data_IF_348884118541
#
_entry.id   IF_348884118541
#
_cell.length_a   1.000
_cell.length_b   1.000
_cell.length_c   1.000
_cell.angle_alpha   90.00
_cell.angle_beta   90.00
_cell.angle_gamma   90.00
#
_symmetry.space_group_name_H-M   'P 1'
#
loop_
_entity.id
_entity.type
_entity.pdbx_description
1 polymer ?
#
# COMPACT_ATOMS: atom_id res chain seq x y z
N UNK A 1 -35.17 -14.89 -8.40
CA UNK A 1 -34.10 -13.81 -8.42
C UNK A 1 -34.23 -14.17 -10.14
N UNK A 2 -34.31 -12.73 -10.82
CA UNK A 2 -33.84 -12.25 -12.13
C UNK A 2 -32.25 -12.53 -12.75
N UNK A 3 -32.36 -13.83 -14.14
CA UNK A 3 -30.72 -13.94 -14.06
C UNK A 3 -30.46 -12.82 -14.50
N UNK A 4 -29.43 -12.03 -14.18
CA UNK A 4 -28.48 -11.40 -14.68
C UNK A 4 -27.49 -11.55 -16.38
N UNK A 5 -27.81 -10.46 -17.36
CA UNK A 5 -27.61 -10.86 -18.54
C UNK A 5 -25.93 -10.67 -18.48
N UNK A 6 -25.12 -10.80 -19.84
CA UNK A 6 -23.37 -10.72 -19.70
C UNK A 6 -23.40 -9.52 -19.22
N UNK A 7 -23.73 -8.43 -20.40
CA UNK A 7 -23.32 -6.86 -19.52
C UNK A 7 -23.45 -7.20 -18.00
N UNK A 8 -24.59 -7.09 -17.65
CA UNK A 8 -24.61 -6.90 -16.12
C UNK A 8 -23.33 -7.67 -15.17
N UNK A 9 -23.18 -9.00 -16.01
CA UNK A 9 -22.06 -9.75 -15.11
C UNK A 9 -20.46 -9.16 -15.46
N UNK A 10 -20.36 -8.49 -16.63
CA UNK A 10 -19.33 -7.94 -16.73
C UNK A 10 -19.10 -6.38 -16.17
N UNK A 11 -20.21 -5.71 -16.18
CA UNK A 11 -20.26 -4.31 -15.46
C UNK A 11 -19.60 -4.10 -14.00
N UNK A 12 -20.34 -6.28 -13.17
CA UNK A 12 -19.93 -5.94 -11.91
C UNK A 12 -18.47 -6.54 -11.25
N UNK A 13 -17.93 -7.20 -12.05
CA UNK A 13 -16.85 -7.67 -12.22
C UNK A 13 -15.79 -7.03 -12.75
N UNK A 14 -16.03 -5.56 -13.17
CA UNK A 14 -15.09 -4.25 -14.17
C UNK A 14 -15.25 -3.59 -12.55
N UNK A 15 -16.39 -3.52 -11.84
CA UNK A 15 -16.23 -2.39 -10.66
C UNK A 15 -15.83 -2.82 -9.22
N UNK A 16 -16.11 -4.22 -9.36
CA UNK A 16 -15.37 -5.37 -8.20
C UNK A 16 -13.71 -4.92 -8.57
N UNK A 17 -13.55 -5.01 -9.66
CA UNK A 17 -11.81 -5.20 -10.09
C UNK A 17 -11.34 -3.27 -9.35
N UNK A 18 -12.20 -2.56 -10.50
CA UNK A 18 -11.47 -0.78 -9.50
C UNK A 18 -11.49 -0.74 -8.51
N UNK A 19 -12.80 -0.96 -7.67
CA UNK A 19 -12.84 -0.66 -6.36
C UNK A 19 -11.33 -1.79 -5.21
N UNK A 20 -11.12 -2.79 -6.06
CA UNK A 20 -9.40 -3.88 -5.48
C UNK A 20 -8.36 -2.67 -6.04
N UNK A 21 -8.42 -2.52 -7.04
CA UNK A 21 -7.69 -1.55 -7.57
C UNK A 21 -7.25 -0.42 -6.14
N UNK A 22 -8.25 0.42 -6.43
CA UNK A 22 -8.39 1.11 -5.54
C UNK A 22 -7.54 1.22 -4.16
N UNK A 23 -8.15 0.29 -3.43
CA UNK A 23 -7.98 -0.16 -2.11
C UNK A 23 -6.39 -0.65 -2.11
N UNK A 24 -5.63 -1.39 -3.55
CA UNK A 24 -4.30 -1.12 -3.24
C UNK A 24 -3.55 -0.21 -3.51
N UNK A 25 -3.79 0.58 -4.24
CA UNK A 25 -3.67 1.85 -4.44
C UNK A 25 -3.18 2.83 -3.41
N UNK A 26 -4.00 2.91 -2.20
CA UNK A 26 -4.28 3.30 -1.08
C UNK A 26 -3.17 2.52 -0.12
N UNK A 27 -3.09 1.45 -0.09
CA UNK A 27 -2.37 0.45 0.80
C UNK A 27 -0.95 1.29 0.08
N UNK A 28 -0.31 1.05 -1.15
CA UNK A 28 0.91 1.09 -1.53
C UNK A 28 1.07 2.73 -1.42
N UNK A 29 0.47 3.88 -1.77
CA UNK A 29 0.52 4.83 -0.90
C UNK A 29 0.98 4.99 0.28
N UNK A 30 0.56 4.67 1.73
CA UNK A 30 0.19 4.40 3.07
C UNK A 30 1.62 3.75 3.21
N UNK A 31 2.49 2.67 2.28
CA UNK A 31 3.84 1.81 2.58
C UNK A 31 4.74 2.56 1.91
N UNK A 32 4.35 3.62 1.11
CA UNK A 32 4.83 5.20 0.27
C UNK A 32 5.66 5.91 1.51
N UNK A 33 4.86 6.40 2.18
CA UNK A 33 4.75 7.27 3.64
C UNK A 33 5.61 6.71 4.83
N UNK A 34 5.12 5.17 5.13
CA UNK A 34 5.93 4.92 5.99
C UNK A 34 7.19 5.29 5.77
N UNK A 35 7.63 4.24 4.23
CA UNK A 35 8.70 4.31 4.00
C UNK A 35 9.91 5.34 4.40
N UNK A 36 8.94 6.29 3.76
CA UNK A 36 9.62 8.23 4.02
C UNK A 36 9.86 8.32 5.18
N UNK A 37 8.88 8.15 6.17
CA UNK A 37 9.06 8.52 7.14
C UNK A 37 10.39 7.57 8.33
N UNK A 38 10.30 6.29 7.72
CA UNK A 38 11.58 5.57 8.16
C UNK A 38 12.93 6.03 7.78
N UNK A 39 12.88 6.56 6.86
CA UNK A 39 14.11 7.03 6.53
C UNK A 39 14.61 8.07 7.59
N UNK A 40 13.70 9.09 7.10
CA UNK A 40 14.23 10.51 8.13
C UNK A 40 14.38 10.18 9.22
N UNK A 41 13.73 9.16 10.03
CA UNK A 41 14.02 8.56 11.27
C UNK A 41 15.47 7.63 11.41
N UNK A 42 16.22 6.74 10.72
CA UNK A 42 17.20 6.62 10.58
C UNK A 42 17.98 7.62 10.72
N UNK A 43 18.12 8.53 9.70
CA UNK A 43 18.35 9.59 9.55
C UNK A 43 19.30 10.62 10.88
N UNK A 44 17.87 10.87 11.61
CA UNK A 44 17.67 11.29 13.18
C UNK A 44 18.95 10.52 13.91
N UNK A 45 18.67 8.94 14.03
CA UNK A 45 19.64 8.17 14.80
C UNK A 45 20.95 8.40 14.41
N UNK A 46 20.96 8.04 13.30
CA UNK A 46 22.62 8.36 13.20
C UNK A 46 23.20 9.52 13.91
N UNK A 47 22.29 10.24 13.45
CA UNK A 47 22.79 11.80 14.18
C UNK A 47 22.96 11.96 14.96
N UNK A 48 22.36 11.06 16.37
CA UNK A 48 22.82 10.92 17.76
C UNK A 48 23.81 9.67 18.12
N UNK A 49 24.46 8.86 16.83
CA UNK A 49 24.93 8.01 17.37
C UNK A 49 24.30 6.51 17.81
N UNK A 50 23.05 6.40 17.57
CA UNK A 50 22.31 5.58 17.89
C UNK A 50 22.92 4.65 16.41
N UNK A 51 23.13 2.87 16.85
CA UNK A 51 23.07 2.32 15.97
C UNK A 51 21.71 1.48 15.55
N UNK A 52 21.42 1.30 14.66
CA UNK A 52 20.16 0.79 13.92
C UNK A 52 20.60 -1.08 13.89
N UNK A 53 19.77 -1.87 14.37
CA UNK A 53 19.96 -3.24 13.94
C UNK A 53 19.50 -3.59 12.71
N UNK A 54 20.91 -4.51 11.88
CA UNK A 54 20.61 -4.80 10.60
C UNK A 54 19.38 -5.18 10.18
N UNK A 55 18.59 -5.67 10.73
CA UNK A 55 16.89 -6.09 10.45
C UNK A 55 15.82 -4.84 9.92
N UNK A 56 16.38 -3.69 10.59
CA UNK A 56 15.67 -2.64 10.25
C UNK A 56 16.29 -1.47 9.07
N UNK A 57 17.19 -2.12 8.89
CA UNK A 57 17.78 -1.22 7.95
C UNK A 57 17.00 -1.33 6.52
N UNK A 58 16.47 -2.15 5.91
CA UNK A 58 16.02 -2.31 4.92
C UNK A 58 14.96 -2.25 4.43
N UNK A 59 13.77 -1.79 5.75
CA UNK A 59 12.24 -1.71 5.87
C UNK A 59 12.03 -0.31 5.48
#
# INVERSE_FOLDING_TARGET
MKKKNYKERYEELHDLFNEFLSDHRLVLESIGELRAENEILKGILLKYGIEIPTKYVDF
#
